data_IF_474370650225
#
_entry.id   IF_474370650225
#
_cell.length_a   1.000
_cell.length_b   1.000
_cell.length_c   1.000
_cell.angle_alpha   90.00
_cell.angle_beta   90.00
_cell.angle_gamma   90.00
#
_symmetry.space_group_name_H-M   'P 1'
#
loop_
_entity.id
_entity.type
_entity.pdbx_description
1 polymer ?
#
# COMPACT_ATOMS: atom_id res chain seq x y z
N UNK A 1 28.73 -29.13 -1.34
CA UNK A 1 28.43 -31.11 -0.69
C UNK A 1 28.37 -31.73 -2.43
N UNK A 2 27.06 -31.40 -2.90
CA UNK A 2 26.18 -31.79 -4.04
C UNK A 2 27.06 -31.69 -5.42
N UNK A 3 27.62 -30.39 -5.42
CA UNK A 3 28.81 -30.40 -6.65
C UNK A 3 29.86 -31.61 -6.66
N UNK A 4 30.83 -31.42 -5.81
CA UNK A 4 31.73 -32.18 -5.23
C UNK A 4 31.23 -33.85 -5.16
N UNK A 5 29.44 -34.25 -5.27
CA UNK A 5 29.39 -35.81 -5.31
C UNK A 5 28.99 -35.87 -6.88
N UNK A 6 29.21 -34.76 -8.03
CA UNK A 6 29.01 -35.52 -9.10
C UNK A 6 27.44 -34.56 -9.05
N UNK A 7 26.71 -34.10 -7.94
CA UNK A 7 25.00 -34.20 -8.61
C UNK A 7 25.07 -32.53 -8.94
N UNK A 8 25.55 -32.33 -10.21
CA UNK A 8 25.26 -30.72 -10.51
C UNK A 8 24.15 -30.46 -10.96
N UNK A 9 23.02 -31.33 -11.44
CA UNK A 9 21.58 -30.81 -11.58
C UNK A 9 20.82 -29.98 -10.31
N UNK A 10 21.05 -31.21 -9.04
CA UNK A 10 20.44 -30.77 -7.87
C UNK A 10 21.47 -29.43 -7.23
N UNK A 11 22.40 -29.52 -7.56
CA UNK A 11 23.30 -28.11 -7.36
C UNK A 11 23.09 -26.74 -8.04
N UNK A 12 22.87 -26.84 -9.13
CA UNK A 12 22.08 -25.51 -10.01
C UNK A 12 20.90 -25.65 -9.54
N UNK A 13 20.03 -26.41 -9.49
CA UNK A 13 18.94 -26.31 -9.49
C UNK A 13 18.34 -25.25 -7.92
N UNK A 14 19.22 -25.74 -6.80
CA UNK A 14 19.37 -25.36 -5.56
C UNK A 14 19.49 -23.75 -5.75
N UNK A 15 20.50 -23.51 -6.31
CA UNK A 15 21.41 -22.22 -6.60
C UNK A 15 20.05 -21.06 -7.10
N UNK A 16 19.50 -21.79 -8.49
CA UNK A 16 18.58 -21.49 -9.19
C UNK A 16 17.57 -20.77 -8.46
N UNK A 17 16.89 -21.76 -7.83
CA UNK A 17 15.81 -21.62 -6.61
C UNK A 17 16.03 -20.34 -5.94
N UNK A 18 17.27 -20.00 -5.62
CA UNK A 18 17.76 -19.12 -4.06
C UNK A 18 17.69 -17.98 -5.02
N UNK A 19 18.18 -17.49 -6.35
CA UNK A 19 18.96 -16.95 -6.91
C UNK A 19 17.17 -16.18 -7.48
N UNK A 20 16.45 -16.57 -7.73
CA UNK A 20 14.97 -16.85 -8.95
C UNK A 20 14.37 -15.32 -7.45
N UNK A 21 14.48 -15.57 -6.48
CA UNK A 21 13.72 -14.95 -4.93
C UNK A 21 13.80 -13.33 -5.04
N UNK A 22 15.34 -12.70 -5.59
CA UNK A 22 15.38 -11.56 -6.36
C UNK A 22 15.73 -11.02 -7.65
N UNK A 23 15.70 -11.61 -8.23
CA UNK A 23 15.87 -11.37 -9.92
C UNK A 23 14.26 -11.09 -10.63
N UNK A 24 13.22 -12.23 -9.97
CA UNK A 24 12.17 -11.79 -10.99
C UNK A 24 11.14 -10.74 -9.90
N UNK A 25 10.95 -9.37 -10.52
CA UNK A 25 9.95 -8.40 -9.92
C UNK A 25 8.19 -8.91 -10.45
N UNK A 26 7.40 -8.78 -9.50
CA UNK A 26 5.90 -9.29 -9.52
C UNK A 26 5.94 -10.75 -10.02
N UNK A 27 5.77 -11.80 -10.00
CA UNK A 27 5.59 -13.21 -10.04
C UNK A 27 4.34 -12.93 -10.33
N UNK A 28 4.13 -14.04 -11.72
CA UNK A 28 2.15 -13.86 -12.49
C UNK A 28 1.75 -14.47 -11.01
N UNK A 29 1.14 -14.14 -10.16
CA UNK A 29 0.02 -14.73 -8.90
C UNK A 29 -0.94 -15.84 -9.64
N UNK A 30 -1.21 -15.79 -10.88
CA UNK A 30 -2.44 -16.58 -11.50
C UNK A 30 -2.26 -17.92 -11.11
N UNK A 31 -1.11 -18.30 -11.04
CA UNK A 31 -0.60 -19.91 -10.59
C UNK A 31 -0.10 -20.22 -9.58
N UNK A 32 -0.39 -21.64 -8.75
CA UNK A 32 0.72 -20.89 -7.46
C UNK A 32 2.10 -21.68 -7.45
N UNK A 33 2.88 -21.48 -8.58
CA UNK A 33 4.11 -21.49 -8.36
C UNK A 33 4.46 -20.18 -8.36
N UNK A 34 4.00 -19.03 -9.22
CA UNK A 34 3.86 -17.69 -8.96
C UNK A 34 3.57 -16.87 -7.60
N UNK A 35 3.08 -17.47 -7.03
CA UNK A 35 1.86 -17.14 -5.35
C UNK A 35 3.11 -17.25 -4.53
N UNK A 36 3.54 -18.87 -4.93
CA UNK A 36 4.63 -19.49 -3.67
C UNK A 36 6.19 -18.76 -3.42
N UNK A 37 6.59 -17.90 -4.99
CA UNK A 37 7.76 -17.55 -5.26
C UNK A 37 7.19 -15.86 -4.64
N UNK A 38 6.16 -15.67 -4.83
CA UNK A 38 5.82 -13.99 -4.09
C UNK A 38 6.13 -14.24 -2.86
N UNK A 39 5.37 -15.00 -1.79
CA UNK A 39 5.31 -15.49 -0.71
C UNK A 39 6.90 -15.74 -0.12
N UNK A 40 7.25 -16.20 -0.75
CA UNK A 40 9.17 -16.54 -0.52
C UNK A 40 9.50 -14.54 -0.29
N UNK A 41 9.23 -14.59 -1.44
CA UNK A 41 9.62 -12.79 -1.56
C UNK A 41 9.40 -11.88 -0.12
N UNK A 42 8.06 -12.02 0.18
CA UNK A 42 7.49 -11.12 0.84
C UNK A 42 8.20 -11.69 2.36
N UNK A 43 7.96 -12.44 2.46
CA UNK A 43 8.71 -13.10 4.30
C UNK A 43 10.47 -13.34 4.35
N UNK A 44 10.99 -13.40 3.04
CA UNK A 44 12.59 -13.17 2.98
C UNK A 44 12.52 -11.42 3.14
N UNK A 45 12.47 -10.32 2.76
CA UNK A 45 12.25 -8.51 2.92
C UNK A 45 11.97 -8.99 4.46
N UNK A 46 10.76 -9.60 4.84
CA UNK A 46 10.07 -9.03 6.07
C UNK A 46 11.36 -9.52 7.10
N UNK A 47 11.64 -11.34 6.75
CA UNK A 47 12.36 -11.31 8.02
C UNK A 47 13.69 -10.62 8.08
N UNK A 48 14.76 -10.44 6.86
CA UNK A 48 15.55 -10.00 6.96
C UNK A 48 15.87 -8.26 7.08
N UNK A 49 14.70 -7.78 7.00
CA UNK A 49 14.65 -6.42 7.63
C UNK A 49 14.32 -6.34 9.00
N UNK A 50 13.66 -7.20 9.98
CA UNK A 50 13.43 -7.23 11.25
C UNK A 50 14.51 -7.53 11.59
N UNK A 51 15.13 -8.78 11.07
CA UNK A 51 16.32 -9.54 12.07
C UNK A 51 17.84 -7.82 11.73
N UNK A 52 17.74 -7.00 10.59
CA UNK A 52 18.79 -5.81 10.59
C UNK A 52 18.39 -4.86 11.57
N UNK A 53 17.31 -4.67 11.85
CA UNK A 53 16.48 -4.02 12.37
C UNK A 53 16.74 -4.35 14.23
N UNK A 54 16.82 -5.17 14.45
CA UNK A 54 16.46 -6.14 15.91
C UNK A 54 18.22 -5.88 16.42
N UNK A 55 18.90 -6.28 14.86
CA UNK A 55 20.43 -6.30 15.29
C UNK A 55 20.81 -5.45 15.87
N UNK A 56 20.54 -4.37 15.19
CA UNK A 56 20.66 -2.27 15.11
C UNK A 56 20.30 -2.32 16.85
N UNK A 57 19.00 -2.75 17.34
CA UNK A 57 18.99 -2.39 18.39
C UNK A 57 19.18 -3.04 19.44
N UNK A 58 20.05 -4.03 18.95
CA UNK A 58 20.54 -4.97 20.14
C UNK A 58 22.62 -4.33 20.63
N UNK A 59 22.51 -3.12 19.48
CA UNK A 59 23.68 -2.60 19.34
C UNK A 59 23.82 -1.47 20.66
N UNK A 60 22.39 -1.16 20.83
CA UNK A 60 22.16 -0.01 21.90
C UNK A 60 22.24 -0.95 23.64
N UNK A 61 22.59 -2.06 23.84
CA UNK A 61 22.74 -2.30 24.73
C UNK A 61 21.68 -2.34 25.86
N UNK A 62 20.76 -2.29 25.25
CA UNK A 62 19.03 -2.00 25.93
C UNK A 62 18.39 -3.59 26.54
N UNK A 63 17.45 -3.17 27.67
CA UNK A 63 16.74 -4.60 27.78
C UNK A 63 15.75 -5.17 25.99
N UNK A 64 15.43 -5.66 25.87
CA UNK A 64 14.83 -6.22 24.99
C UNK A 64 13.25 -5.91 25.38
N UNK A 65 12.76 -5.68 26.22
CA UNK A 65 11.13 -5.11 26.79
C UNK A 65 11.06 -4.04 26.29
N UNK A 66 12.10 -2.56 26.08
CA UNK A 66 12.45 -1.07 25.71
C UNK A 66 12.26 -1.71 24.09
N UNK A 67 12.13 -2.34 23.16
CA UNK A 67 12.18 -2.40 21.48
C UNK A 67 11.27 -1.26 21.10
N UNK A 68 9.71 -1.45 21.56
CA UNK A 68 8.94 -0.65 21.61
C UNK A 68 8.93 1.17 21.88
N UNK A 69 10.36 1.04 22.50
CA UNK A 69 10.22 2.71 22.91
C UNK A 69 11.36 3.33 22.16
N UNK A 70 12.02 2.73 20.94
CA UNK A 70 12.59 2.91 20.23
C UNK A 70 12.29 2.61 18.84
N UNK A 71 11.60 1.91 18.45
CA UNK A 71 11.59 1.26 17.35
C UNK A 71 10.33 1.28 16.85
N UNK A 72 10.17 1.95 15.52
CA UNK A 72 8.47 1.75 14.93
C UNK A 72 8.51 1.07 13.57
N UNK A 73 7.97 0.16 13.44
CA UNK A 73 7.69 -0.28 12.08
C UNK A 73 6.14 -0.10 11.22
N UNK A 74 6.11 0.56 10.56
CA UNK A 74 5.13 0.44 9.71
C UNK A 74 4.83 -0.13 8.81
N UNK A 75 3.94 -1.19 8.57
CA UNK A 75 3.05 -2.12 7.76
C UNK A 75 2.28 -1.33 6.35
N UNK A 76 3.02 -1.00 5.45
CA UNK A 76 2.69 -0.43 4.26
C UNK A 76 1.76 -1.34 3.31
N UNK A 77 0.40 -1.03 3.62
CA UNK A 77 -0.54 -2.61 2.87
C UNK A 77 -0.22 -3.60 3.74
N UNK A 78 -1.05 -5.13 3.00
CA UNK A 78 -0.85 -6.56 3.80
C UNK A 78 0.71 -7.30 3.46
N UNK A 79 1.51 -6.50 2.14
CA UNK A 79 2.40 -7.53 1.63
C UNK A 79 3.05 -7.46 2.70
N UNK A 80 4.50 -6.83 3.75
CA UNK A 80 4.66 -6.97 5.39
C UNK A 80 4.60 -7.18 5.83
N UNK A 81 2.72 -7.55 6.32
CA UNK A 81 2.01 -8.44 7.70
C UNK A 81 2.61 -9.42 8.55
N UNK A 82 3.66 -10.17 7.55
CA UNK A 82 4.28 -11.37 8.34
C UNK A 82 5.38 -10.63 9.07
N UNK A 83 5.66 -9.36 8.68
CA UNK A 83 6.38 -8.77 10.19
C UNK A 83 6.14 -9.16 11.45
N UNK A 84 4.60 -9.25 12.00
CA UNK A 84 4.57 -9.30 13.38
C UNK A 84 4.44 -10.72 13.52
N UNK A 85 4.19 -11.65 13.22
CA UNK A 85 4.40 -13.45 13.48
C UNK A 85 5.97 -13.19 13.46
N UNK A 86 6.64 -12.70 12.76
CA UNK A 86 8.36 -12.81 12.41
C UNK A 86 8.99 -12.24 13.68
N UNK A 87 8.51 -11.15 13.86
CA UNK A 87 8.87 -10.42 15.44
C UNK A 87 8.55 -11.35 16.54
N UNK A 88 7.43 -11.42 16.66
CA UNK A 88 6.83 -12.34 17.38
C UNK A 88 7.73 -14.02 17.60
N UNK A 89 8.26 -14.04 16.72
CA UNK A 89 9.52 -15.18 16.51
C UNK A 89 10.78 -15.40 16.85
N UNK A 90 11.17 -13.76 16.56
CA UNK A 90 12.40 -13.70 17.31
C UNK A 90 12.04 -13.19 18.74
N UNK A 91 11.14 -12.62 19.51
CA UNK A 91 11.00 -12.37 20.77
C UNK A 91 10.45 -13.74 21.36
N UNK A 92 10.21 -14.65 20.85
CA UNK A 92 10.02 -15.58 21.82
C UNK A 92 11.18 -16.97 21.66
N UNK A 93 11.52 -16.74 20.18
CA UNK A 93 12.47 -18.22 19.99
C UNK A 93 14.17 -18.08 20.18
N UNK A 94 14.01 -16.43 19.83
CA UNK A 94 15.56 -16.29 20.18
C UNK A 94 15.91 -15.47 21.41
N UNK A 95 15.37 -14.54 21.57
CA UNK A 95 15.09 -13.31 22.98
C UNK A 95 14.64 -14.61 24.24
N UNK A 96 14.03 -15.83 23.60
CA UNK A 96 13.32 -16.61 25.32
C UNK A 96 12.32 -15.77 25.96
N UNK A 97 11.58 -14.56 25.26
CA UNK A 97 10.31 -13.72 26.04
C UNK A 97 8.99 -14.78 26.02
N UNK A 98 8.32 -14.70 27.00
CA UNK A 98 6.95 -15.32 27.37
C UNK A 98 5.75 -15.21 25.82
N UNK A 99 4.91 -15.46 25.77
CA UNK A 99 3.85 -14.82 24.72
C UNK A 99 3.61 -13.00 24.72
N UNK A 100 3.36 -13.09 26.04
CA UNK A 100 2.10 -11.63 26.54
C UNK A 100 2.81 -10.61 26.62
N UNK A 101 4.18 -10.71 26.64
CA UNK A 101 5.51 -9.85 27.20
C UNK A 101 6.07 -9.74 25.08
N UNK A 102 6.25 -10.72 24.33
CA UNK A 102 6.86 -10.38 22.87
C UNK A 102 5.20 -9.99 22.40
N UNK A 103 3.86 -10.33 22.84
CA UNK A 103 2.49 -9.43 21.78
C UNK A 103 2.74 -8.08 22.30
N UNK A 104 2.80 -7.65 23.94
CA UNK A 104 3.01 -6.51 23.59
C UNK A 104 3.98 -5.48 23.33
N UNK A 105 5.14 -6.14 23.13
CA UNK A 105 6.13 -5.17 22.62
C UNK A 105 5.66 -5.51 20.81
N UNK A 106 5.57 -6.52 20.30
CA UNK A 106 4.90 -6.73 19.09
C UNK A 106 4.04 -5.35 18.81
N UNK A 107 2.35 -5.62 19.51
CA UNK A 107 1.64 -4.35 19.08
C UNK A 107 2.15 -3.25 19.50
N UNK A 108 2.77 -3.04 20.26
CA UNK A 108 3.25 -1.45 20.39
C UNK A 108 4.20 -1.04 19.50
N UNK A 109 5.38 -1.87 18.83
CA UNK A 109 6.25 -1.29 17.69
C UNK A 109 5.46 -1.20 16.58
N UNK A 110 4.45 -2.04 15.70
CA UNK A 110 3.70 -2.39 15.04
C UNK A 110 2.49 -1.06 14.58
N UNK A 111 2.57 -0.38 13.25
CA UNK A 111 1.53 -0.08 13.10
C UNK A 111 1.06 -0.30 11.31
N UNK A 112 -0.15 0.11 10.83
CA UNK A 112 -0.42 -0.76 9.29
C UNK A 112 -1.32 0.04 8.66
N UNK A 113 -0.99 0.45 7.30
CA UNK A 113 -1.87 1.74 6.43
C UNK A 113 -2.45 1.05 5.70
N UNK A 114 -3.56 0.93 5.40
CA UNK A 114 -4.88 0.10 4.66
C UNK A 114 -4.63 0.92 3.25
N UNK A 115 -4.65 0.47 2.00
CA UNK A 115 -4.36 1.11 0.58
C UNK A 115 -6.15 0.59 0.15
N UNK A 116 -7.36 -0.15 0.34
CA UNK A 116 -7.97 -0.54 -0.42
C UNK A 116 -8.89 -0.40 0.12
N UNK A 117 -10.14 -0.60 -0.34
CA UNK A 117 -11.95 -0.78 0.22
C UNK A 117 -12.17 -1.94 -0.33
N UNK A 118 -11.86 -2.27 -1.67
CA UNK A 118 -12.35 -3.47 -2.16
C UNK A 118 -11.80 -4.88 -1.35
N UNK A 119 -12.40 -5.76 -0.77
CA UNK A 119 -12.71 -6.91 0.11
C UNK A 119 -12.04 -7.79 -0.80
N UNK A 120 -12.25 -8.13 -2.58
CA UNK A 120 -11.20 -9.28 -2.70
C UNK A 120 -10.25 -9.01 -3.28
N UNK A 121 -10.10 -7.64 -2.96
CA UNK A 121 -8.67 -7.10 -3.52
C UNK A 121 -7.59 -7.11 -2.15
N UNK A 122 -8.32 -7.30 -0.87
CA UNK A 122 -7.63 -7.92 0.57
C UNK A 122 -6.66 -9.26 0.17
N UNK A 123 -5.54 -9.06 0.17
CA UNK A 123 -4.79 -9.78 0.29
C UNK A 123 -5.11 -11.39 1.14
N UNK A 124 -4.79 -12.47 0.46
CA UNK A 124 -5.07 -13.56 1.53
C UNK A 124 -4.27 -14.53 0.87
N UNK A 125 -3.53 -15.39 1.55
CA UNK A 125 -2.72 -16.76 1.45
C UNK A 125 -3.48 -18.34 1.83
N UNK A 126 -3.40 -19.02 1.06
CA UNK A 126 -4.10 -20.55 1.29
C UNK A 126 -3.47 -20.77 2.13
N UNK A 127 -3.48 -21.58 3.71
CA UNK A 127 -3.47 -21.81 4.58
C UNK A 127 -2.21 -22.77 4.47
N UNK A 128 -2.26 -23.68 3.52
CA UNK A 128 -1.30 -24.77 3.68
C UNK A 128 -0.23 -24.00 2.67
N UNK A 129 -0.09 -23.28 1.92
CA UNK A 129 0.90 -22.52 1.31
C UNK A 129 2.05 -21.99 2.44
N UNK A 130 1.42 -21.41 3.84
CA UNK A 130 2.27 -20.73 4.74
C UNK A 130 2.75 -21.58 5.75
N UNK A 131 1.78 -22.56 5.93
CA UNK A 131 1.98 -24.00 6.58
C UNK A 131 3.15 -25.20 6.01
N UNK A 132 3.16 -25.32 4.83
CA UNK A 132 4.63 -25.49 4.35
C UNK A 132 5.77 -24.99 3.84
N UNK A 133 5.72 -23.97 3.73
CA UNK A 133 6.95 -22.87 3.25
C UNK A 133 7.29 -22.24 5.01
N UNK A 134 6.58 -21.95 5.63
CA UNK A 134 6.94 -21.22 6.89
C UNK A 134 5.57 -21.92 8.36
N UNK A 135 6.69 -22.99 8.66
CA UNK A 135 5.56 -24.16 9.86
C UNK A 135 5.68 -22.91 10.95
N UNK A 136 6.87 -22.79 11.27
CA UNK A 136 7.26 -21.74 12.41
C UNK A 136 6.21 -20.39 13.01
N UNK A 137 6.37 -19.49 11.55
CA UNK A 137 5.31 -18.89 11.41
C UNK A 137 3.58 -18.52 11.33
N UNK A 138 3.41 -19.89 10.62
CA UNK A 138 1.86 -20.79 10.44
C UNK A 138 1.53 -20.65 12.37
N UNK A 139 2.21 -21.84 12.86
CA UNK A 139 2.28 -21.54 14.51
C UNK A 139 1.81 -20.61 15.05
N UNK A 140 2.16 -19.56 14.82
CA UNK A 140 2.37 -17.82 15.69
C UNK A 140 0.97 -17.40 15.35
N UNK A 141 0.80 -17.12 13.92
CA UNK A 141 -0.32 -17.31 13.26
C UNK A 141 -1.49 -18.18 13.69
N UNK A 142 -1.36 -19.15 13.92
CA UNK A 142 -2.88 -19.89 14.25
C UNK A 142 -3.12 -19.34 16.13
N UNK A 143 -2.09 -18.93 17.09
CA UNK A 143 -2.17 -18.98 18.15
C UNK A 143 -2.40 -17.46 18.45
N UNK A 144 -2.39 -16.63 17.62
CA UNK A 144 -2.91 -15.12 17.42
C UNK A 144 -4.20 -14.77 17.08
N UNK A 145 -4.77 -16.09 16.36
CA UNK A 145 -6.01 -16.46 15.58
C UNK A 145 -7.04 -16.92 16.99
N UNK A 146 -6.29 -17.54 17.63
CA UNK A 146 -6.94 -18.29 18.09
C UNK A 146 -6.83 -17.73 19.94
N UNK A 147 -6.04 -16.57 20.20
CA UNK A 147 -6.19 -15.92 21.45
C UNK A 147 -7.13 -14.59 20.91
N UNK A 148 -6.86 -13.92 19.74
CA UNK A 148 -7.95 -12.90 19.04
C UNK A 148 -9.91 -13.40 19.28
N UNK A 149 -10.10 -14.61 18.47
CA UNK A 149 -11.15 -15.67 18.79
C UNK A 149 -11.61 -15.44 20.13
N UNK A 150 -11.07 -16.06 21.28
CA UNK A 150 -11.16 -15.89 22.12
C UNK A 150 -11.46 -14.63 22.70
N UNK A 151 -10.81 -13.90 22.58
CA UNK A 151 -11.33 -12.47 23.15
C UNK A 151 -12.40 -12.02 22.46
N UNK A 152 -12.65 -12.30 21.22
CA UNK A 152 -14.34 -11.89 20.95
C UNK A 152 -15.05 -12.74 21.21
N UNK A 153 -15.09 -13.64 22.23
CA UNK A 153 -16.19 -14.24 23.13
C UNK A 153 -16.46 -14.02 24.24
N UNK A 154 -14.95 -13.76 25.25
CA UNK A 154 -15.11 -13.72 26.87
C UNK A 154 -14.35 -12.56 27.20
N UNK A 155 -14.05 -11.66 26.07
CA UNK A 155 -13.32 -9.95 26.38
C UNK A 155 -14.96 -8.73 25.85
N UNK A 156 -14.92 -9.29 24.31
CA UNK A 156 -15.88 -8.56 24.07
C UNK A 156 -17.48 -8.75 23.91
N UNK A 157 -17.37 -10.69 24.53
CA UNK A 157 -18.68 -10.90 24.64
C UNK A 157 -19.41 -10.81 23.62
N UNK A 158 -18.77 -11.69 22.13
CA UNK A 158 -20.04 -11.64 21.12
C UNK A 158 -20.24 -13.13 21.04
N UNK A 159 -22.04 -13.57 21.03
CA UNK A 159 -22.18 -14.58 21.11
C UNK A 159 -22.86 -15.02 19.60
N UNK A 160 -22.11 -14.51 18.84
CA UNK A 160 -22.74 -14.68 17.15
C UNK A 160 -21.74 -15.65 16.62
N UNK A 161 -21.65 -16.90 16.63
CA UNK A 161 -20.49 -17.55 15.89
C UNK A 161 -19.47 -17.52 14.22
N UNK A 162 -20.68 -17.16 13.60
CA UNK A 162 -20.99 -16.42 12.34
C UNK A 162 -20.03 -15.11 11.98
N UNK A 163 -20.26 -14.29 13.17
CA UNK A 163 -19.56 -13.02 12.65
C UNK A 163 -18.48 -12.93 13.77
N UNK A 164 -17.97 -14.25 14.75
CA UNK A 164 -16.70 -14.24 15.13
C UNK A 164 -15.89 -14.79 13.91
N UNK A 165 -16.25 -15.96 13.18
CA UNK A 165 -15.44 -16.98 11.99
C UNK A 165 -15.60 -15.63 11.03
N UNK A 166 -16.18 -14.70 10.91
CA UNK A 166 -16.26 -12.91 9.78
C UNK A 166 -14.63 -12.14 10.27
N UNK A 167 -14.68 -12.47 11.86
CA UNK A 167 -13.61 -11.48 12.23
C UNK A 167 -12.16 -12.57 11.99
N UNK A 168 -12.14 -13.93 12.12
CA UNK A 168 -10.95 -14.40 12.44
C UNK A 168 -9.87 -14.11 11.35
N UNK A 169 -8.65 -14.51 11.21
CA UNK A 169 -7.41 -14.21 10.63
C UNK A 169 -7.82 -15.79 10.01
N UNK A 170 -7.92 -16.84 10.03
CA UNK A 170 -7.82 -17.72 9.55
C UNK A 170 -9.58 -18.20 9.38
N UNK A 171 -9.58 -18.29 8.01
CA UNK A 171 -11.30 -18.53 7.57
C UNK A 171 -11.02 -19.35 6.40
N UNK A 172 -11.91 -20.72 5.97
CA UNK A 172 -12.24 -20.95 4.62
C UNK A 172 -10.97 -21.87 4.12
N UNK A 173 -9.92 -21.97 4.68
CA UNK A 173 -8.49 -22.38 4.52
C UNK A 173 -7.64 -21.34 4.24
N UNK A 174 -8.18 -20.17 4.47
CA UNK A 174 -7.33 -18.66 3.78
C UNK A 174 -6.97 -18.06 4.92
N UNK A 175 -5.56 -17.48 5.06
CA UNK A 175 -5.06 -16.69 6.17
C UNK A 175 -5.38 -15.05 5.62
N UNK A 176 -6.64 -14.06 6.11
CA UNK A 176 -6.58 -12.63 5.83
C UNK A 176 -5.82 -12.08 6.49
N UNK A 177 -4.45 -11.24 5.17
CA UNK A 177 -3.58 -10.73 6.11
C UNK A 177 -3.68 -9.49 6.33
N UNK A 178 -4.74 -8.76 6.02
CA UNK A 178 -5.42 -7.30 6.44
C UNK A 178 -5.77 -7.88 8.12
N UNK A 179 -6.64 -8.73 8.05
CA UNK A 179 -7.18 -8.98 9.62
C UNK A 179 -5.96 -9.21 10.89
N UNK A 180 -4.41 -10.08 10.10
CA UNK A 180 -3.27 -10.39 11.44
C UNK A 180 -2.60 -8.74 11.28
N UNK A 181 -2.86 -7.97 10.23
CA UNK A 181 -2.16 -6.17 10.67
C UNK A 181 -3.01 -5.31 11.65
N UNK A 182 -4.58 -5.67 11.13
CA UNK A 182 -4.95 -5.15 12.00
C UNK A 182 -5.40 -5.48 13.85
N UNK A 183 -4.85 -6.71 14.08
CA UNK A 183 -4.89 -7.39 15.53
C UNK A 183 -3.77 -7.00 15.79
N UNK A 184 -2.23 -7.12 15.06
CA UNK A 184 -1.25 -6.95 15.16
C UNK A 184 -0.69 -5.46 15.70
N UNK A 185 -1.46 -4.71 15.12
CA UNK A 185 -1.04 -3.67 14.90
C UNK A 185 -1.74 -2.28 16.03
N UNK A 186 -1.10 -1.23 16.30
CA UNK A 186 -1.62 -0.16 17.53
C UNK A 186 -2.23 0.80 16.57
N UNK A 187 -1.94 0.66 15.89
CA UNK A 187 -2.43 2.05 14.87
C UNK A 187 -3.10 1.43 13.36
N UNK A 188 -4.06 2.28 12.57
CA UNK A 188 -4.52 1.78 11.55
C UNK A 188 -4.90 2.79 10.86
N UNK A 189 -4.41 3.19 9.55
CA UNK A 189 -4.57 4.32 9.28
C UNK A 189 -4.97 4.33 7.50
N UNK A 190 -6.07 5.04 7.23
CA UNK A 190 -6.20 4.90 5.69
C UNK A 190 -5.82 6.25 5.22
N UNK A 191 -6.23 6.28 4.16
CA UNK A 191 -5.28 7.44 2.91
C UNK A 191 -5.37 8.67 2.37
N UNK A 192 -6.72 8.66 3.09
CA UNK A 192 -8.00 10.01 2.40
C UNK A 192 -8.56 9.87 3.63
N UNK A 193 -9.24 11.22 4.11
CA UNK A 193 -10.85 11.35 4.67
C UNK A 193 -11.77 10.49 4.55
N UNK A 194 -12.34 10.54 2.92
CA UNK A 194 -13.46 9.23 2.95
C UNK A 194 -13.40 7.79 2.36
N UNK A 195 -11.87 7.59 2.51
CA UNK A 195 -11.62 6.37 2.71
C UNK A 195 -11.60 5.63 3.66
N UNK A 196 -10.98 6.50 4.72
CA UNK A 196 -11.00 5.94 6.32
C UNK A 196 -12.31 6.22 6.94
N UNK A 197 -13.26 6.82 6.56
CA UNK A 197 -14.83 6.74 6.41
C UNK A 197 -15.08 5.30 6.40
N UNK A 198 -14.92 5.09 4.85
CA UNK A 198 -15.41 3.97 4.50
C UNK A 198 -15.11 2.48 5.23
N UNK A 199 -13.43 2.72 5.35
CA UNK A 199 -13.05 1.71 6.06
C UNK A 199 -13.58 1.22 8.00
N UNK A 200 -14.07 2.68 8.88
CA UNK A 200 -14.45 2.21 9.55
C UNK A 200 -16.04 1.94 9.82
N UNK A 201 -16.48 2.74 8.55
CA UNK A 201 -18.66 2.26 8.48
C UNK A 201 -19.11 1.18 7.53
N UNK A 202 -18.06 0.79 7.13
CA UNK A 202 -17.85 -0.49 6.00
C UNK A 202 -17.62 -1.89 6.05
N UNK A 203 -15.74 -1.35 5.62
CA UNK A 203 -15.32 -2.76 5.06
C UNK A 203 -14.65 -3.70 6.54
N UNK A 204 -14.26 -2.46 7.68
CA UNK A 204 -13.80 -2.51 8.93
C UNK A 204 -14.79 -2.26 9.81
N UNK A 205 -15.99 -2.66 9.77
CA UNK A 205 -16.98 -1.76 10.92
C UNK A 205 -16.47 -2.28 11.93
N UNK A 206 -16.51 -3.87 12.04
CA UNK A 206 -16.37 -4.78 13.02
C UNK A 206 -15.04 -4.49 14.11
N UNK A 207 -13.95 -4.40 12.81
CA UNK A 207 -12.92 -4.49 13.56
C UNK A 207 -12.47 -2.54 14.67
N UNK A 208 -13.28 -2.01 13.69
CA UNK A 208 -13.71 -0.47 14.29
C UNK A 208 -14.35 -0.68 15.63
N UNK A 209 -15.41 -1.34 15.54
CA UNK A 209 -16.39 -1.25 16.99
C UNK A 209 -15.58 -1.86 18.08
N UNK A 210 -14.74 -2.97 17.59
CA UNK A 210 -13.89 -3.13 18.77
C UNK A 210 -12.62 -2.93 19.16
N UNK A 211 -11.72 -1.54 17.95
CA UNK A 211 -10.87 -0.71 18.37
C UNK A 211 -11.13 0.56 17.68
N UNK A 212 -11.74 1.71 18.65
CA UNK A 212 -12.29 2.48 17.41
C UNK A 212 -11.10 3.63 17.84
N UNK A 213 -10.23 3.26 18.39
CA UNK A 213 -8.89 4.08 18.87
C UNK A 213 -7.47 3.97 18.25
N UNK A 214 -7.77 2.54 17.49
CA UNK A 214 -6.52 2.27 16.43
C UNK A 214 -6.82 3.10 15.02
N UNK A 215 -8.07 3.68 14.53
CA UNK A 215 -8.24 3.95 13.38
C UNK A 215 -8.09 5.44 13.30
N UNK A 216 -7.21 5.77 12.72
CA UNK A 216 -7.44 7.38 12.25
C UNK A 216 -7.03 7.63 10.69
N UNK A 217 -6.64 8.93 10.49
CA UNK A 217 -6.68 8.86 8.91
C UNK A 217 -5.36 9.55 8.37
N UNK A 218 -4.78 9.51 7.50
CA UNK A 218 -3.58 10.12 7.17
C UNK A 218 -3.34 10.21 5.89
N UNK A 219 -3.95 11.48 5.16
CA UNK A 219 -4.38 11.96 3.55
C UNK A 219 -2.50 11.42 2.93
N UNK A 220 -2.61 10.99 1.92
CA UNK A 220 -1.69 11.29 0.88
C UNK A 220 -0.80 12.30 0.72
N UNK A 221 0.11 12.97 1.18
CA UNK A 221 0.74 14.08 0.66
C UNK A 221 1.23 14.22 -0.89
N UNK A 222 0.89 15.46 -1.39
CA UNK A 222 1.77 15.48 -2.67
C UNK A 222 2.96 16.88 -2.41
N UNK A 223 4.01 16.62 -3.24
CA UNK A 223 4.78 17.06 -3.56
C UNK A 223 4.85 18.22 -4.36
N UNK A 224 4.91 19.79 -3.65
CA UNK A 224 4.14 20.63 -4.93
C UNK A 224 5.29 20.87 -5.28
N UNK A 225 6.40 21.01 -5.06
CA UNK A 225 7.72 21.50 -5.64
C UNK A 225 8.15 20.89 -6.50
N UNK A 226 7.98 19.51 -6.71
CA UNK A 226 8.44 18.35 -7.90
C UNK A 226 7.29 18.46 -9.12
N UNK A 227 6.20 18.68 -8.60
CA UNK A 227 4.95 18.19 -9.42
C UNK A 227 4.26 19.66 -9.79
N UNK A 228 4.82 21.08 -9.31
CA UNK A 228 4.33 22.68 -9.56
C UNK A 228 5.69 22.61 -9.87
N UNK A 229 6.54 23.12 -9.08
CA UNK A 229 7.42 24.14 -9.40
C UNK A 229 8.58 23.39 -10.73
N UNK A 230 9.32 22.41 -10.35
CA UNK A 230 10.18 21.87 -11.25
C UNK A 230 9.43 21.03 -12.71
N UNK A 231 8.22 21.39 -12.63
CA UNK A 231 7.57 20.41 -13.85
C UNK A 231 6.56 21.42 -14.50
N UNK A 232 6.44 22.51 -14.05
CA UNK A 232 5.83 23.55 -14.48
C UNK A 232 6.66 24.88 -14.89
N UNK A 233 7.20 25.23 -14.89
CA UNK A 233 8.39 26.56 -14.53
C UNK A 233 7.29 27.64 -14.85
N UNK A 234 6.98 27.93 -15.85
CA UNK A 234 5.83 28.69 -16.70
C UNK A 234 4.69 29.20 -15.13
N UNK A 235 3.78 28.23 -15.28
CA UNK A 235 3.03 28.25 -14.40
C UNK A 235 3.40 28.69 -12.98
N UNK A 236 4.93 28.14 -12.70
CA UNK A 236 5.46 28.32 -11.36
C UNK A 236 5.44 30.03 -11.30
N UNK A 237 6.45 30.85 -12.40
CA UNK A 237 6.87 32.19 -12.58
C UNK A 237 5.17 33.00 -12.47
N UNK A 238 4.36 32.35 -13.66
CA UNK A 238 3.26 32.87 -13.36
C UNK A 238 2.21 33.30 -11.95
N UNK A 239 2.19 32.37 -11.19
CA UNK A 239 1.86 31.96 -9.83
C UNK A 239 2.49 33.22 -9.05
N UNK A 240 4.12 33.14 -8.97
CA UNK A 240 4.61 33.83 -7.98
C UNK A 240 4.95 35.79 -8.94
N UNK A 241 4.01 35.86 -9.64
CA UNK A 241 3.91 36.97 -10.23
C UNK A 241 2.55 37.45 -9.54
N UNK A 242 1.72 36.34 -9.03
CA UNK A 242 0.23 36.92 -8.62
C UNK A 242 0.25 37.04 -7.50
N UNK A 243 0.70 35.93 -6.44
CA UNK A 243 0.96 35.66 -5.24
C UNK A 243 2.29 35.53 -4.37
N UNK A 244 3.33 35.87 -5.43
CA UNK A 244 4.79 36.14 -4.33
C UNK A 244 5.36 34.87 -4.22
N UNK A 245 6.52 34.61 -3.90
CA UNK A 245 7.27 33.33 -3.86
C UNK A 245 7.15 32.42 -2.49
N UNK A 246 6.27 32.44 -1.74
CA UNK A 246 6.07 32.01 -0.25
C UNK A 246 5.57 31.25 -0.28
N UNK A 247 4.47 30.10 -1.61
CA UNK A 247 4.15 29.20 -1.53
C UNK A 247 5.06 27.93 -2.04
N UNK A 248 6.33 28.50 -2.53
CA UNK A 248 7.47 27.74 -2.90
C UNK A 248 8.16 26.85 -1.62
N UNK A 249 7.83 27.44 -0.32
CA UNK A 249 7.84 26.67 1.11
C UNK A 249 6.84 26.28 1.85
N UNK A 250 5.80 26.97 1.41
CA UNK A 250 4.10 26.78 2.29
C UNK A 250 3.09 26.65 1.19
N UNK A 251 2.93 25.56 0.98
CA UNK A 251 1.63 25.26 -0.40
C UNK A 251 0.10 26.08 0.16
N UNK A 252 -0.06 26.39 1.94
CA UNK A 252 -1.00 26.94 2.13
C UNK A 252 -1.51 28.57 1.25
N UNK A 253 -0.30 28.43 0.98
CA UNK A 253 -0.57 30.13 0.28
C UNK A 253 -1.14 30.19 -0.95
N UNK A 254 -1.16 28.88 -1.77
CA UNK A 254 -1.43 29.37 -2.86
C UNK A 254 -3.19 28.97 -2.67
N UNK A 255 -3.78 28.95 -1.92
CA UNK A 255 -4.91 29.88 -1.37
C UNK A 255 -5.55 31.01 -2.07
N UNK A 256 -4.64 31.53 -1.70
CA UNK A 256 -4.83 33.21 -2.27
C UNK A 256 -4.57 33.30 -3.85
N UNK A 257 -4.79 32.33 -4.66
CA UNK A 257 -4.58 32.53 -5.60
C UNK A 257 -6.56 32.14 -6.48
N UNK A 258 -7.08 31.84 -4.84
CA UNK A 258 -8.62 32.22 -4.94
C UNK A 258 -9.24 33.58 -4.89
N UNK A 259 -8.63 34.55 -5.31
CA UNK A 259 -9.16 35.82 -5.10
C UNK A 259 -8.93 35.98 -6.63
N UNK A 260 -8.43 35.30 -7.78
CA UNK A 260 -8.04 35.41 -8.87
C UNK A 260 -8.94 34.68 -10.06
N UNK A 261 -9.97 33.57 -9.01
CA UNK A 261 -10.64 32.84 -10.00
C UNK A 261 -11.66 32.99 -11.26
N UNK A 262 -12.40 34.30 -11.08
CA UNK A 262 -13.12 34.91 -11.89
C UNK A 262 -12.43 35.76 -12.85
N UNK A 263 -11.38 36.52 -12.46
CA UNK A 263 -10.21 37.46 -13.40
C UNK A 263 -9.92 36.34 -14.52
N UNK A 264 -10.31 37.08 -15.66
CA UNK A 264 -10.43 36.59 -17.11
C UNK A 264 -9.14 36.86 -17.25
N UNK A 265 -8.51 37.74 -17.25
CA UNK A 265 -7.31 38.17 -17.71
C UNK A 265 -6.34 37.15 -17.33
N UNK A 266 -6.47 36.83 -16.00
CA UNK A 266 -5.41 35.97 -15.04
C UNK A 266 -6.07 34.35 -15.87
N UNK A 267 -7.40 34.14 -16.12
CA UNK A 267 -7.65 32.98 -16.94
C UNK A 267 -7.09 32.26 -18.24
N UNK A 268 -6.84 33.59 -18.80
CA UNK A 268 -6.85 33.07 -20.11
C UNK A 268 -5.31 33.56 -20.26
N UNK A 269 -4.01 34.43 -19.35
CA UNK A 269 -3.03 33.73 -19.20
C UNK A 269 -2.39 32.11 -18.44
N UNK A 270 -3.38 31.31 -17.73
CA UNK A 270 -2.94 30.03 -17.19
C UNK A 270 -3.72 29.23 -18.28
N UNK A 271 -4.65 29.69 -19.19
CA UNK A 271 -5.30 28.91 -20.41
C UNK A 271 -3.82 29.05 -21.46
N UNK A 272 -3.28 29.99 -21.89
CA UNK A 272 -2.12 30.00 -22.55
C UNK A 272 -1.02 29.12 -22.57
N UNK A 273 -0.48 29.21 -20.67
CA UNK A 273 0.92 28.37 -20.53
C UNK A 273 0.18 26.97 -20.37
N UNK A 274 -0.67 26.59 -20.30
CA UNK A 274 -1.56 25.23 -20.35
C UNK A 274 -1.37 24.68 -22.08
N UNK A 275 -1.63 25.86 -23.11
CA UNK A 275 -1.83 25.42 -23.91
C UNK A 275 -0.17 25.11 -25.29
N UNK A 276 0.72 25.99 -24.41
CA UNK A 276 2.26 25.85 -25.14
C UNK A 276 2.46 24.47 -24.62
N UNK A 277 2.32 24.01 -23.38
CA UNK A 277 2.46 22.58 -22.79
C UNK A 277 1.62 21.41 -23.61
N UNK A 278 0.56 21.90 -23.94
CA UNK A 278 -0.25 21.03 -25.02
C UNK A 278 1.01 20.69 -26.43
N UNK A 279 1.12 21.97 -26.79
CA UNK A 279 1.88 21.93 -28.12
C UNK A 279 3.09 21.42 -28.18
N UNK A 280 3.85 21.41 -26.97
CA UNK A 280 4.97 20.77 -26.32
C UNK A 280 5.30 19.31 -26.47
N UNK A 281 3.68 18.96 -25.85
CA UNK A 281 3.49 17.43 -25.69
C UNK A 281 3.20 16.92 -27.19
N UNK A 282 2.60 17.32 -27.96
CA UNK A 282 1.99 16.83 -29.37
C UNK A 282 3.11 16.88 -30.46
N UNK A 283 3.98 17.75 -30.16
CA UNK A 283 5.04 17.47 -30.81
C UNK A 283 5.91 16.59 -30.35
N UNK A 284 6.22 15.88 -29.52
CA UNK A 284 6.74 15.17 -28.92
C UNK A 284 6.42 13.49 -28.84
N UNK A 285 4.65 13.73 -29.27
CA UNK A 285 4.15 12.72 -29.86
C UNK A 285 4.28 12.31 -30.98
N UNK A 286 4.51 13.43 -32.09
CA UNK A 286 4.55 13.28 -33.36
C UNK A 286 6.28 12.81 -33.78
N UNK A 287 7.09 13.64 -33.11
CA UNK A 287 8.48 13.14 -33.19
C UNK A 287 8.58 11.80 -32.82
N UNK A 288 8.09 11.23 -31.37
CA UNK A 288 8.37 9.45 -31.18
C UNK A 288 7.32 8.31 -31.95
N UNK A 289 6.20 8.71 -32.46
CA UNK A 289 5.06 8.37 -33.03
C UNK A 289 4.84 8.60 -34.02
N UNK A 290 5.13 9.44 -35.20
CA UNK A 290 4.67 9.64 -36.03
C UNK A 290 2.93 10.40 -36.12
N UNK A 291 2.28 10.24 -35.01
CA UNK A 291 1.40 10.43 -34.80
C UNK A 291 0.69 12.40 -34.69
N UNK A 292 0.03 12.97 -35.42
CA UNK A 292 -0.25 14.24 -34.94
C UNK A 292 -1.75 14.47 -33.91
N UNK A 293 -1.74 15.43 -33.30
CA UNK A 293 -2.52 15.80 -32.15
C UNK A 293 -2.64 16.88 -32.10
N UNK A 294 -4.02 17.17 -32.10
CA UNK A 294 -4.89 18.70 -32.21
C UNK A 294 -4.29 19.19 -30.71
N UNK A 295 -3.42 20.59 -30.19
CA UNK A 295 -3.55 21.09 -29.23
C UNK A 295 -4.45 21.60 -28.67
N UNK A 296 -5.25 21.86 -28.92
CA UNK A 296 -6.91 22.60 -28.79
C UNK A 296 -8.10 21.53 -28.42
N UNK A 297 -7.48 20.09 -28.41
CA UNK A 297 -8.63 18.86 -28.03
C UNK A 297 -8.71 18.60 -26.71
N UNK A 298 -8.84 17.89 -26.08
CA UNK A 298 -9.08 17.59 -24.96
C UNK A 298 -8.36 16.17 -24.39
N UNK A 299 -6.86 16.53 -23.67
CA UNK A 299 -6.18 15.59 -23.81
C UNK A 299 -6.64 14.48 -22.43
N UNK A 300 -6.76 13.24 -22.54
CA UNK A 300 -7.36 12.12 -21.53
C UNK A 300 -6.24 11.95 -21.51
N UNK A 301 -5.03 11.40 -20.19
CA UNK A 301 -4.04 10.63 -19.86
C UNK A 301 -4.53 9.57 -18.60
N UNK A 302 -4.36 8.32 -19.24
CA UNK A 302 -4.68 7.18 -17.36
C UNK A 302 -3.40 6.17 -17.70
N UNK A 303 -2.01 6.83 -16.93
CA UNK A 303 -1.35 6.24 -17.12
C UNK A 303 -1.31 5.36 -15.73
N UNK A 304 -1.64 4.23 -16.13
CA UNK A 304 -1.74 2.85 -14.69
C UNK A 304 -1.37 1.64 -15.17
N UNK A 305 -1.56 0.86 -14.62
CA UNK A 305 -1.31 -0.73 -14.67
C UNK A 305 -2.79 -0.59 -14.82
N UNK A 306 -2.95 -1.89 -16.16
CA UNK A 306 -4.52 -2.31 -16.02
C UNK A 306 -4.70 -3.33 -15.34
N UNK A 307 -6.07 -3.38 -14.51
CA UNK A 307 -6.86 -3.75 -13.16
C UNK A 307 -7.99 -3.27 -13.08
N UNK A 308 -8.56 -4.14 -13.09
CA UNK A 308 -9.92 -3.90 -12.31
C UNK A 308 -10.51 -2.99 -11.70
N UNK A 309 -10.19 -3.07 -10.35
CA UNK A 309 -10.34 -1.45 -9.42
C UNK A 309 -9.90 0.12 -9.84
N UNK A 310 -9.02 0.22 -10.81
CA UNK A 310 -8.58 0.97 -11.87
C UNK A 310 -9.73 2.11 -12.85
N UNK A 311 -10.84 0.63 -13.10
CA UNK A 311 -11.86 1.22 -13.95
C UNK A 311 -11.40 1.84 -15.61
N UNK A 312 -10.60 0.87 -16.07
CA UNK A 312 -10.37 1.75 -17.14
C UNK A 312 -11.08 1.45 -18.34
N UNK A 313 -12.34 0.64 -18.05
CA UNK A 313 -13.35 0.17 -19.17
C UNK A 313 -14.28 1.75 -18.52
N UNK A 314 -14.62 2.08 -17.95
CA UNK A 314 -15.18 3.17 -17.31
C UNK A 314 -14.66 4.78 -17.58
N UNK A 315 -13.08 4.63 -18.24
CA UNK A 315 -12.65 5.90 -18.64
C UNK A 315 -13.03 5.94 -20.49
N UNK A 316 -12.86 4.55 -20.65
CA UNK A 316 -13.38 4.58 -22.37
C UNK A 316 -14.95 4.85 -22.31
N UNK A 317 -15.92 4.03 -22.15
CA UNK A 317 -16.75 4.43 -21.71
C UNK A 317 -17.25 6.55 -21.87
N UNK A 318 -16.19 6.96 -20.82
CA UNK A 318 -16.48 8.79 -20.61
C UNK A 318 -15.61 8.93 -22.13
N UNK A 319 -15.19 8.76 -22.42
CA UNK A 319 -14.21 8.99 -23.88
C UNK A 319 -15.28 9.26 -25.09
N UNK A 320 -15.60 7.77 -25.00
CA UNK A 320 -16.93 7.55 -26.01
C UNK A 320 -18.00 8.34 -26.00
N UNK A 321 -18.57 8.57 -24.57
CA UNK A 321 -19.40 9.67 -23.97
C UNK A 321 -19.18 10.92 -24.42
N UNK A 322 -17.91 11.71 -24.47
CA UNK A 322 -17.22 13.10 -24.20
C UNK A 322 -17.26 13.13 -26.14
N UNK A 323 -16.73 12.39 -27.30
CA UNK A 323 -16.96 12.11 -28.69
C UNK A 323 -18.53 11.99 -28.95
N UNK A 324 -19.50 11.36 -28.24
CA UNK A 324 -20.86 11.85 -28.49
C UNK A 324 -21.24 13.04 -28.28
N UNK A 325 -20.99 13.92 -27.22
CA UNK A 325 -21.55 14.97 -26.84
C UNK A 325 -20.93 15.75 -28.01
N UNK A 326 -19.54 16.16 -28.56
CA UNK A 326 -19.40 16.73 -29.52
C UNK A 326 -19.71 16.69 -30.85
N UNK A 327 -20.21 15.25 -31.29
CA UNK A 327 -20.69 14.85 -32.08
C UNK A 327 -22.26 15.74 -32.04
N UNK A 328 -22.96 15.60 -31.03
CA UNK A 328 -24.75 16.52 -31.26
C UNK A 328 -24.16 17.82 -31.65
N UNK A 329 -22.97 18.43 -30.68
CA UNK A 329 -23.34 20.08 -30.78
C UNK A 329 -22.84 20.49 -32.07
N UNK A 330 -22.17 19.60 -33.26
CA UNK A 330 -21.69 20.02 -34.41
C UNK A 330 -22.99 19.57 -35.37
N UNK A 331 -24.43 19.35 -34.61
CA UNK A 331 -25.60 18.74 -35.72
C UNK A 331 -26.71 19.61 -35.04
N UNK A 332 -26.37 20.65 -34.18
CA UNK A 332 -27.75 21.78 -33.99
C UNK A 332 -27.04 23.02 -34.31
#
# INVERSE_FOLDING_TARGET
ENFSRGNYYNAFEKKHSVEIITQILYPNDAYDEGKLLRLKQEYFFVSAGIQSIFTSFKKMSLPTEKFSDYIAIHINDTHPALAIPELMRILIDEEGLDWDTAWRITTSTVSYTNHTILSEALEKWPLYMIKTLLPRIMMIIEEINRRFVDSLRYVYLYSDEEKIQNMSIIKDGMVKMAFLAIIGSHSINGVAKLHTEILKTKELKDFYNIYPTKFNNKTNGIMHRHWLITANPDLTDYVEKLIGDGFKKNPIVLRDLLKYRDDKQVLDAMFKIKHKNKESLAKYIFDKQGVKVDPYSIFDMQAKRIHEYKRQHLNILHVLYQIGRASWRVRV
#
